data_IF_239615923063
#
_entry.id   IF_239615923063
#
_cell.length_a   1.000
_cell.length_b   1.000
_cell.length_c   1.000
_cell.angle_alpha   90.00
_cell.angle_beta   90.00
_cell.angle_gamma   90.00
#
_symmetry.space_group_name_H-M   'P 1'
#
loop_
_entity.id
_entity.type
_entity.pdbx_description
1 polymer ?
#
# COMPACT_ATOMS: atom_id res chain seq x y z
N UNK A 1 69.38 16.07 -59.79
CA UNK A 1 67.95 16.12 -59.17
C UNK A 1 67.88 14.19 -58.28
N UNK A 2 68.20 14.68 -57.15
CA UNK A 2 67.98 13.10 -56.25
C UNK A 2 68.48 13.87 -54.79
N UNK A 3 68.15 14.64 -54.36
CA UNK A 3 67.93 14.86 -52.81
C UNK A 3 67.26 15.39 -51.81
N UNK A 4 65.49 15.55 -52.29
CA UNK A 4 64.41 16.56 -51.78
C UNK A 4 63.51 15.12 -51.36
N UNK A 5 63.84 13.43 -51.35
CA UNK A 5 63.23 12.80 -50.74
C UNK A 5 62.96 11.45 -49.48
N UNK A 6 63.78 12.20 -48.83
CA UNK A 6 64.76 11.69 -47.54
C UNK A 6 63.62 12.60 -46.09
N UNK A 7 62.84 13.44 -46.06
CA UNK A 7 63.09 14.13 -44.85
C UNK A 7 61.24 14.12 -44.70
N UNK A 8 60.31 13.09 -45.14
CA UNK A 8 59.19 13.37 -44.87
C UNK A 8 58.06 12.28 -44.62
N UNK A 9 59.06 10.73 -44.54
CA UNK A 9 58.71 9.73 -43.62
C UNK A 9 58.93 9.49 -42.31
N UNK A 10 59.60 10.35 -41.66
CA UNK A 10 59.82 10.89 -40.13
C UNK A 10 58.94 11.28 -39.44
N UNK A 11 58.14 12.11 -39.32
CA UNK A 11 57.05 12.73 -38.81
C UNK A 11 55.90 12.12 -38.83
N UNK A 12 55.38 10.89 -39.14
CA UNK A 12 54.00 10.12 -39.11
C UNK A 12 53.95 9.10 -38.18
N UNK A 13 55.07 8.74 -37.20
CA UNK A 13 55.41 7.76 -36.47
C UNK A 13 55.14 7.90 -34.65
N UNK A 14 54.65 9.51 -34.62
CA UNK A 14 54.76 9.33 -33.45
C UNK A 14 53.59 10.15 -32.48
N UNK A 15 52.18 9.61 -32.93
CA UNK A 15 51.11 10.16 -32.73
C UNK A 15 49.74 8.84 -32.56
N UNK A 16 50.86 7.90 -31.57
CA UNK A 16 49.67 6.34 -31.60
C UNK A 16 49.83 6.03 -30.77
N UNK A 17 50.23 6.46 -29.58
CA UNK A 17 49.89 5.72 -27.95
C UNK A 17 49.69 6.55 -27.15
N UNK A 18 48.73 7.38 -27.45
CA UNK A 18 47.64 7.76 -25.75
C UNK A 18 46.65 7.10 -26.07
N UNK A 19 47.08 5.57 -25.43
CA UNK A 19 46.23 4.64 -24.96
C UNK A 19 45.16 5.32 -23.24
N UNK A 20 44.31 5.65 -23.74
CA UNK A 20 43.47 6.28 -22.67
C UNK A 20 43.27 4.94 -21.89
N UNK A 21 43.87 4.85 -21.03
CA UNK A 21 43.73 4.06 -19.58
C UNK A 21 42.83 4.35 -18.63
N UNK A 22 41.49 4.34 -19.78
CA UNK A 22 40.54 4.08 -18.65
C UNK A 22 40.53 2.90 -17.32
N UNK A 23 40.53 3.88 -16.34
CA UNK A 23 40.94 3.35 -15.18
C UNK A 23 39.04 2.69 -14.79
N UNK A 24 38.95 1.54 -15.22
CA UNK A 24 38.01 1.03 -14.19
C UNK A 24 38.13 1.08 -12.87
N UNK A 25 37.75 1.63 -11.63
CA UNK A 25 37.36 1.58 -10.93
C UNK A 25 36.71 -0.22 -10.47
N UNK A 26 37.37 -0.68 -10.67
CA UNK A 26 36.28 -2.54 -10.30
C UNK A 26 36.31 -1.99 -8.53
N UNK A 27 35.02 -1.38 -8.59
CA UNK A 27 34.22 -1.76 -7.09
C UNK A 27 34.31 -2.78 -6.73
N UNK A 28 35.25 -3.35 -5.94
CA UNK A 28 35.26 -4.40 -5.06
C UNK A 28 33.88 -4.51 -4.45
N UNK A 29 32.88 -5.57 -5.13
CA UNK A 29 31.55 -5.86 -4.48
C UNK A 29 32.05 -6.31 -3.27
N UNK A 30 31.80 -6.49 -2.12
CA UNK A 30 32.30 -6.90 -0.80
C UNK A 30 31.09 -8.32 -0.90
N UNK A 31 31.86 -9.29 -1.24
CA UNK A 31 31.52 -11.03 -2.12
C UNK A 31 30.39 -11.54 -0.35
N UNK A 32 30.29 -11.00 0.65
CA UNK A 32 29.86 -11.50 1.71
C UNK A 32 28.18 -10.68 1.90
N UNK A 33 27.41 -9.33 0.74
CA UNK A 33 26.24 -8.66 0.73
C UNK A 33 25.71 -8.78 0.16
N UNK A 34 25.70 -10.25 -0.20
CA UNK A 34 24.50 -10.60 -1.19
C UNK A 34 22.49 -10.18 -0.87
N UNK A 35 22.73 -8.90 -0.56
CA UNK A 35 21.32 -9.12 -0.41
C UNK A 35 20.79 -9.69 -0.90
N UNK A 36 19.19 -10.16 -0.52
CA UNK A 36 18.17 -10.53 -1.92
C UNK A 36 17.25 -9.60 -2.04
N UNK A 37 16.92 -9.68 -3.36
CA UNK A 37 15.61 -8.58 -3.78
C UNK A 37 14.41 -9.22 -3.28
N UNK A 38 13.26 -8.15 -2.78
CA UNK A 38 12.37 -8.69 -1.86
C UNK A 38 11.48 -7.73 -2.66
N UNK A 39 10.39 -7.85 -3.74
CA UNK A 39 9.40 -7.16 -4.34
C UNK A 39 8.04 -7.01 -3.54
N UNK A 40 7.71 -5.81 -3.43
CA UNK A 40 6.57 -5.34 -2.17
C UNK A 40 5.83 -4.26 -2.55
N UNK A 41 4.44 -4.77 -2.54
CA UNK A 41 3.03 -3.49 -2.46
C UNK A 41 2.12 -4.08 -1.55
N UNK A 42 1.71 -2.77 -1.34
CA UNK A 42 0.49 -2.36 -0.54
C UNK A 42 -0.82 -1.62 -1.54
N UNK A 43 -1.67 -1.53 -1.03
CA UNK A 43 -3.19 -0.75 -1.52
C UNK A 43 -2.63 0.68 -1.42
N UNK A 44 -2.38 1.10 -3.08
CA UNK A 44 -2.58 2.90 -3.46
C UNK A 44 -3.87 3.08 -3.87
N UNK A 45 -3.50 4.42 -3.36
CA UNK A 45 -4.54 5.21 -3.29
C UNK A 45 -5.84 4.87 -2.45
N UNK A 46 -5.25 4.35 -1.05
CA UNK A 46 -6.65 3.85 0.07
C UNK A 46 -5.80 4.40 1.53
N UNK A 47 -5.52 5.43 1.45
CA UNK A 47 -5.24 6.10 2.70
C UNK A 47 -5.79 5.92 4.07
N UNK A 48 -5.49 5.31 5.37
CA UNK A 48 -3.98 6.16 5.34
C UNK A 48 -3.08 4.53 5.24
N UNK A 49 -3.87 3.69 4.28
CA UNK A 49 -3.19 2.53 4.49
C UNK A 49 -2.23 2.36 3.33
N UNK A 50 -1.88 3.39 1.95
CA UNK A 50 -1.47 3.37 1.06
C UNK A 50 -1.19 4.54 0.74
N UNK A 51 -0.21 5.77 0.24
CA UNK A 51 -0.56 6.69 -0.60
C UNK A 51 0.81 6.40 -1.55
N UNK A 52 0.39 7.15 -2.92
CA UNK A 52 1.40 7.04 -3.78
C UNK A 52 2.09 8.92 -3.50
N UNK A 53 3.04 9.44 -2.96
CA UNK A 53 3.71 10.41 -3.19
C UNK A 53 4.42 10.32 -4.26
N UNK A 54 4.28 11.07 -5.38
CA UNK A 54 4.83 11.22 -6.79
C UNK A 54 5.57 12.58 -6.78
N UNK A 55 5.75 13.30 -5.48
CA UNK A 55 6.03 15.27 -5.98
C UNK A 55 7.44 15.23 -5.58
N UNK A 56 8.16 14.20 -4.55
CA UNK A 56 9.46 14.76 -3.84
C UNK A 56 10.55 13.93 -3.71
N UNK A 57 10.37 12.76 -4.39
CA UNK A 57 11.43 11.92 -4.64
C UNK A 57 12.06 11.52 -6.19
N UNK A 58 13.06 11.34 -6.27
CA UNK A 58 13.33 10.54 -7.48
C UNK A 58 13.09 9.25 -7.76
N UNK A 59 12.88 8.83 -6.65
CA UNK A 59 12.02 7.26 -7.25
C UNK A 59 11.01 7.36 -6.09
N UNK A 60 9.72 7.09 -6.46
CA UNK A 60 8.41 6.70 -5.93
C UNK A 60 8.43 5.64 -4.87
N UNK A 61 7.97 6.51 -3.86
CA UNK A 61 8.38 6.00 -2.40
C UNK A 61 6.35 5.34 -2.14
N UNK A 62 6.42 4.30 -1.72
CA UNK A 62 5.03 4.14 -1.12
C UNK A 62 4.87 4.85 0.27
N UNK A 63 4.33 6.00 0.64
CA UNK A 63 3.55 6.66 2.46
C UNK A 63 2.90 5.81 2.39
N UNK A 64 3.18 4.67 3.21
CA UNK A 64 2.12 3.94 4.02
C UNK A 64 2.34 3.69 5.73
N UNK A 65 0.99 3.56 6.58
CA UNK A 65 1.84 3.10 7.84
C UNK A 65 2.58 1.45 8.05
N UNK A 66 2.90 0.84 7.02
CA UNK A 66 3.84 -0.07 6.80
C UNK A 66 5.34 -0.18 6.50
N UNK A 67 5.56 0.77 6.05
CA UNK A 67 7.01 1.67 5.72
C UNK A 67 8.10 0.87 6.69
N UNK A 68 7.74 1.77 7.58
CA UNK A 68 8.91 1.65 8.74
C UNK A 68 9.25 -0.26 9.22
N UNK A 69 7.73 -0.57 9.36
CA UNK A 69 7.81 -2.06 9.59
C UNK A 69 8.81 -2.72 8.44
N UNK A 70 8.20 -2.77 7.05
CA UNK A 70 9.28 -3.36 5.97
C UNK A 70 10.43 -2.82 5.45
N UNK A 71 10.83 -1.61 6.15
CA UNK A 71 11.77 -1.21 6.41
C UNK A 71 12.68 -2.18 7.29
N UNK A 72 12.49 -2.29 8.64
CA UNK A 72 12.98 -2.60 9.59
C UNK A 72 13.20 -4.18 9.29
N UNK A 73 12.23 -4.90 8.89
CA UNK A 73 12.35 -6.18 8.42
C UNK A 73 13.12 -6.58 7.03
N UNK A 74 13.35 -5.48 6.48
CA UNK A 74 13.83 -6.24 5.09
C UNK A 74 15.59 -5.81 5.69
N UNK A 75 16.07 -4.83 6.65
CA UNK A 75 17.41 -4.30 7.38
C UNK A 75 17.73 -5.52 7.74
N UNK A 76 16.90 -5.89 8.72
CA UNK A 76 17.23 -7.32 10.00
C UNK A 76 17.21 -8.53 9.01
N UNK A 77 16.71 -8.53 7.69
CA UNK A 77 16.70 -10.16 7.03
C UNK A 77 17.59 -10.12 5.68
N UNK A 78 18.58 -8.77 5.97
CA UNK A 78 19.39 -8.54 4.56
C UNK A 78 18.88 -8.37 3.19
N UNK A 79 17.47 -8.23 3.16
CA UNK A 79 16.65 -8.26 1.82
C UNK A 79 17.10 -6.08 1.08
N UNK A 80 17.16 -6.19 0.10
CA UNK A 80 16.77 -4.85 -0.65
C UNK A 80 15.59 -4.91 -1.15
N UNK A 81 14.68 -3.98 -1.09
CA UNK A 81 13.49 -3.40 -1.41
C UNK A 81 13.29 -3.04 -2.19
N UNK A 82 12.49 -3.55 -3.11
CA UNK A 82 11.41 -3.14 -4.50
C UNK A 82 10.24 -2.72 -4.51
N UNK A 83 9.78 -1.48 -4.09
CA UNK A 83 8.06 -1.10 -4.68
C UNK A 83 7.67 -1.31 -5.63
N UNK A 84 6.82 -2.31 -6.16
CA UNK A 84 5.87 -2.38 -7.04
C UNK A 84 4.07 -1.60 -6.83
N UNK A 85 4.47 -0.32 -7.71
CA UNK A 85 3.07 0.49 -7.13
C UNK A 85 2.60 0.97 -8.29
N UNK A 86 2.88 0.61 -9.26
CA UNK A 86 2.57 1.53 -10.56
C UNK A 86 0.84 0.86 -11.41
N UNK A 87 0.16 0.04 -10.44
CA UNK A 87 -0.38 -1.31 -10.94
C UNK A 87 -1.36 -0.97 -10.56
N UNK A 88 -2.68 -1.42 -11.12
CA UNK A 88 -4.03 -1.18 -10.58
C UNK A 88 -3.95 -2.85 -9.63
N UNK A 89 -4.80 -2.43 -8.43
CA UNK A 89 -4.87 -3.45 -7.48
C UNK A 89 -5.65 -4.72 -7.94
N UNK A 90 -5.81 -5.12 -9.13
CA UNK A 90 -6.56 -6.20 -9.97
C UNK A 90 -5.42 -7.37 -10.31
N UNK A 91 -4.13 -5.90 -11.18
CA UNK A 91 -2.82 -6.61 -11.65
C UNK A 91 -1.95 -6.82 -10.66
N UNK A 92 -1.94 -6.05 -9.63
CA UNK A 92 -1.11 -6.65 -8.22
C UNK A 92 -1.48 -7.93 -7.47
N UNK A 93 -2.63 -7.92 -7.69
CA UNK A 93 -3.28 -9.53 -7.54
C UNK A 93 -2.52 -10.30 -7.75
N UNK A 94 -2.96 -10.10 -9.23
CA UNK A 94 -2.08 -10.93 -10.44
C UNK A 94 -0.79 -11.23 -10.43
N UNK A 95 -0.20 -10.04 -9.82
CA UNK A 95 1.40 -10.38 -9.93
C UNK A 95 2.09 -11.14 -9.22
N UNK A 96 1.49 -11.62 -7.73
CA UNK A 96 2.02 -11.95 -6.56
C UNK A 96 1.11 -13.37 -6.49
N UNK A 97 -0.03 -13.85 -7.30
CA UNK A 97 -0.45 -15.13 -7.78
C UNK A 97 0.99 -15.77 -8.60
N UNK A 98 1.23 -14.83 -9.56
CA UNK A 98 2.73 -15.34 -10.35
C UNK A 98 3.89 -15.42 -9.93
N UNK A 99 4.43 -14.69 -8.41
CA UNK A 99 5.31 -14.23 -7.79
C UNK A 99 6.27 -13.39 -8.29
N UNK A 100 5.76 -12.95 -9.31
CA UNK A 100 6.31 -11.23 -10.01
C UNK A 100 6.49 -10.19 -8.56
N UNK A 101 5.21 -10.83 -7.24
CA UNK A 101 5.58 -9.44 -6.22
C UNK A 101 5.70 -10.76 -4.83
N UNK A 102 6.55 -10.39 -4.34
CA UNK A 102 6.82 -11.10 -3.30
C UNK A 102 6.03 -10.93 -1.64
N UNK A 103 5.30 -9.86 -1.32
CA UNK A 103 4.77 -9.69 -0.39
C UNK A 103 3.70 -8.51 -0.55
N UNK A 104 2.37 -8.48 -0.25
CA UNK A 104 1.33 -7.60 0.04
C UNK A 104 0.91 -7.30 0.89
N UNK A 105 1.25 -5.98 1.55
CA UNK A 105 0.81 -5.54 2.96
C UNK A 105 -0.26 -4.83 3.26
N UNK A 106 -1.24 -5.13 4.19
CA UNK A 106 -2.75 -4.95 4.11
C UNK A 106 -3.85 -5.53 3.31
N UNK A 107 -3.68 -6.69 3.20
CA UNK A 107 -4.34 -7.46 2.29
C UNK A 107 -5.63 -7.95 3.29
N UNK A 108 -6.68 -7.75 2.75
CA UNK A 108 -7.98 -8.76 3.36
C UNK A 108 -8.04 -10.34 2.58
N UNK A 109 -8.34 -10.74 4.60
CA UNK A 109 -8.25 -12.30 3.46
C UNK A 109 -9.39 -12.62 2.74
N UNK A 110 -9.18 -13.26 1.52
CA UNK A 110 -10.53 -13.35 0.60
C UNK A 110 -10.13 -15.28 -0.10
N UNK A 111 -10.91 -15.98 -0.16
CA UNK A 111 -11.03 -17.11 -0.84
C UNK A 111 -10.73 -17.42 -1.77
N UNK A 112 -10.89 -16.23 -2.53
CA UNK A 112 -11.11 -16.48 -4.66
C UNK A 112 -9.28 -16.30 -4.62
N UNK A 113 -8.51 -15.79 -3.75
CA UNK A 113 -7.07 -15.82 -3.94
C UNK A 113 -6.81 -16.26 -2.67
N UNK A 114 -6.93 -16.76 -2.17
CA UNK A 114 -6.36 -18.16 -1.10
C UNK A 114 -4.96 -18.88 -1.32
N UNK A 115 -5.79 -19.54 -2.79
CA UNK A 115 -4.87 -20.67 -3.30
C UNK A 115 -3.61 -20.39 -3.50
N UNK A 116 -3.23 -18.67 -3.64
CA UNK A 116 -2.07 -18.41 -4.31
C UNK A 116 -1.08 -17.22 -3.27
N UNK A 117 -1.84 -16.75 -2.29
CA UNK A 117 -1.67 -16.33 -1.10
C UNK A 117 -1.43 -17.03 0.01
N UNK A 118 -0.43 -17.54 0.96
CA UNK A 118 -0.20 -17.34 1.93
C UNK A 118 0.04 -16.16 3.35
N UNK A 119 -1.59 -16.29 3.95
CA UNK A 119 -1.51 -15.37 4.93
C UNK A 119 -0.86 -15.07 5.89
N UNK A 120 -0.18 -14.10 6.76
CA UNK A 120 0.73 -14.17 7.94
C UNK A 120 -0.13 -13.73 9.12
N UNK A 121 -0.18 -14.79 9.90
CA UNK A 121 -1.00 -14.76 10.99
C UNK A 121 0.10 -14.11 12.18
N UNK A 122 -0.38 -13.74 13.24
CA UNK A 122 -1.16 -12.56 13.19
C UNK A 122 -1.85 -11.44 12.04
N UNK A 123 -3.00 -10.67 12.23
CA UNK A 123 -3.29 -10.01 10.98
C UNK A 123 -2.14 -8.96 12.15
N UNK A 124 -1.80 -7.94 11.12
CA UNK A 124 -1.11 -6.40 11.14
C UNK A 124 -1.40 -5.44 11.73
N UNK A 125 -2.93 -5.33 11.23
CA UNK A 125 -4.25 -3.87 12.20
C UNK A 125 -5.25 -4.71 11.88
N UNK A 126 -6.55 -4.10 12.30
CA UNK A 126 -8.23 -4.08 11.98
C UNK A 126 -8.13 -2.94 11.28
N UNK A 127 -9.50 -2.89 10.17
CA UNK A 127 -9.74 -2.37 9.49
C UNK A 127 -11.41 -2.14 9.58
N UNK A 128 -12.36 -1.38 11.06
CA UNK A 128 -13.42 -1.92 11.26
C UNK A 128 -14.15 -0.85 9.74
N UNK A 129 -15.26 -1.41 9.63
CA UNK A 129 -16.22 -0.74 8.51
C UNK A 129 -17.24 -0.05 9.66
N UNK A 130 -17.52 1.21 9.32
CA UNK A 130 -18.70 1.71 9.97
C UNK A 130 -19.70 2.75 8.88
N UNK A 131 -20.63 3.07 9.75
CA UNK A 131 -21.85 3.88 8.85
C UNK A 131 -21.27 5.45 9.27
N UNK A 132 -21.28 6.09 7.92
CA UNK A 132 -21.04 8.10 8.09
C UNK A 132 -22.13 8.39 8.24
N UNK A 133 -22.59 9.45 9.23
CA UNK A 133 -24.14 9.94 9.32
C UNK A 133 -24.55 11.16 9.12
N UNK A 134 -24.96 11.57 9.30
CA UNK A 134 -25.67 12.98 9.72
C UNK A 134 -25.70 13.23 11.34
N UNK A 135 -25.33 13.98 12.26
CA UNK A 135 -25.58 13.73 13.50
C UNK A 135 -26.63 13.39 14.23
N UNK A 136 -27.94 14.17 13.66
CA UNK A 136 -29.12 13.60 14.80
C UNK A 136 -29.69 12.60 14.17
N UNK A 137 -29.08 11.83 12.99
CA UNK A 137 -29.77 10.90 12.51
C UNK A 137 -28.60 9.44 13.39
N UNK A 138 -27.32 9.58 13.62
CA UNK A 138 -26.42 8.16 14.18
C UNK A 138 -27.29 7.08 14.95
N UNK A 139 -28.11 7.71 15.95
CA UNK A 139 -28.35 6.76 16.72
C UNK A 139 -29.18 5.69 16.15
N UNK A 140 -29.67 5.54 14.79
CA UNK A 140 -30.52 4.46 14.18
C UNK A 140 -30.05 3.75 13.76
N UNK A 141 -28.51 3.75 13.51
CA UNK A 141 -27.52 2.20 13.35
C UNK A 141 -27.05 1.85 14.71
N UNK A 142 -26.96 0.93 14.92
CA UNK A 142 -25.97 -0.08 16.29
C UNK A 142 -25.71 -0.84 15.84
N UNK A 143 -26.40 -2.15 14.42
CA UNK A 143 -25.73 -3.17 14.31
C UNK A 143 -25.51 -2.92 12.54
N UNK A 144 -25.49 -4.06 11.94
CA UNK A 144 -25.27 -4.08 10.01
C UNK A 144 -26.82 -4.37 10.01
N UNK A 145 -27.27 -4.74 10.55
CA UNK A 145 -29.01 -5.19 10.09
C UNK A 145 -29.64 -3.88 10.13
N UNK A 146 -28.92 -3.05 11.14
CA UNK A 146 -30.13 -1.81 10.72
C UNK A 146 -30.44 -0.85 9.70
N UNK A 147 -28.83 -1.21 8.96
CA UNK A 147 -28.33 -0.43 7.50
C UNK A 147 -29.65 -1.11 6.39
N UNK A 148 -30.13 -2.31 6.57
CA UNK A 148 -31.28 -3.12 5.78
C UNK A 148 -32.31 -1.89 5.64
N UNK A 149 -32.95 -1.48 6.13
CA UNK A 149 -33.95 -0.52 5.88
C UNK A 149 -33.61 1.10 5.45
N UNK A 150 -32.17 1.46 5.19
CA UNK A 150 -31.73 2.42 4.84
C UNK A 150 -30.98 2.53 3.68
N UNK A 151 -31.28 4.02 2.71
CA UNK A 151 -30.27 3.79 1.68
C UNK A 151 -29.21 4.31 1.57
N UNK A 152 -27.72 3.56 1.16
CA UNK A 152 -26.69 3.88 1.64
C UNK A 152 -26.01 4.34 0.30
N UNK A 153 -24.66 4.85 0.53
CA UNK A 153 -23.75 5.02 -0.40
C UNK A 153 -22.47 4.89 -0.34
N UNK A 154 -21.91 4.29 -1.12
CA UNK A 154 -20.11 4.19 -1.01
C UNK A 154 -19.12 4.28 -1.85
N UNK A 155 -17.97 4.64 -1.79
CA UNK A 155 -17.05 4.87 -2.12
C UNK A 155 -16.74 4.01 -4.03
N UNK A 156 -16.93 3.61 -4.51
CA UNK A 156 -16.13 2.52 -5.43
C UNK A 156 -14.93 2.21 -5.29
N UNK A 157 -14.06 3.08 -4.82
CA UNK A 157 -12.57 2.88 -4.34
C UNK A 157 -12.49 2.03 -3.34
N UNK A 158 -13.72 1.67 -2.52
CA UNK A 158 -13.68 1.23 -1.20
C UNK A 158 -13.28 0.10 -1.01
N UNK A 159 -11.93 -0.82 -0.63
CA UNK A 159 -11.76 -2.30 -0.66
C UNK A 159 -12.58 -2.83 0.49
N UNK A 160 -13.32 -3.56 0.41
CA UNK A 160 -14.10 -4.70 0.50
C UNK A 160 -13.17 -6.27 0.86
N UNK A 161 -12.85 -6.90 1.95
CA UNK A 161 -12.97 -8.72 2.01
C UNK A 161 -14.09 -8.87 1.18
N UNK A 162 -13.54 -10.15 0.53
CA UNK A 162 -14.41 -10.44 -0.22
C UNK A 162 -16.37 -10.91 0.14
N UNK A 163 -15.78 -11.76 1.91
CA UNK A 163 -17.17 -12.44 2.22
C UNK A 163 -17.76 -10.72 2.76
N UNK A 164 -17.18 -9.74 3.19
CA UNK A 164 -17.91 -8.18 3.44
C UNK A 164 -18.84 -8.50 2.25
N UNK A 165 -17.74 -8.19 0.77
CA UNK A 165 -18.46 -7.45 -0.71
C UNK A 165 -19.47 -8.50 -0.29
N UNK A 166 -19.74 -9.91 -0.76
CA UNK A 166 -20.67 -10.66 -0.98
C UNK A 166 -22.21 -10.45 0.17
N UNK A 167 -22.00 -10.17 1.52
CA UNK A 167 -22.94 -9.73 2.53
C UNK A 167 -23.86 -8.46 1.97
N UNK A 168 -22.90 -7.44 1.32
CA UNK A 168 -23.14 -6.13 0.72
C UNK A 168 -24.31 -5.76 -0.13
N UNK A 169 -24.32 -7.39 -0.89
CA UNK A 169 -25.58 -7.23 -1.78
C UNK A 169 -26.91 -7.50 -1.50
N UNK A 170 -26.88 -7.77 0.28
CA UNK A 170 -28.45 -7.50 0.87
C UNK A 170 -28.44 -6.41 1.47
N UNK A 171 -27.94 -5.47 0.97
CA UNK A 171 -28.42 -3.90 1.03
C UNK A 171 -28.58 -3.15 0.19
N UNK A 172 -28.64 -1.70 0.33
CA UNK A 172 -29.54 -0.90 -0.89
C UNK A 172 -28.31 0.12 -0.85
N UNK A 173 -27.35 -0.38 -1.38
CA UNK A 173 -25.72 0.60 -1.50
C UNK A 173 -25.89 1.03 -3.06
N UNK A 174 -25.76 2.56 -3.22
CA UNK A 174 -24.97 2.83 -4.54
C UNK A 174 -23.67 2.52 -4.22
N UNK A 175 -23.13 2.65 -5.61
CA UNK A 175 -21.27 2.90 -5.06
C UNK A 175 -21.27 4.18 -6.04
N UNK A 176 -20.44 4.97 -5.42
CA UNK A 176 -20.09 6.38 -6.54
C UNK A 176 -18.72 6.21 -6.80
N UNK A 177 -18.35 7.04 -7.81
CA UNK A 177 -16.81 7.23 -7.82
C UNK A 177 -16.39 8.33 -7.35
N UNK A 178 -17.15 9.41 -6.83
CA UNK A 178 -16.29 10.26 -6.49
C UNK A 178 -16.72 10.94 -5.04
N UNK A 179 -15.92 11.14 -4.12
CA UNK A 179 -16.09 11.27 -2.41
C UNK A 179 -17.18 12.59 -2.19
N UNK A 180 -16.89 13.73 -3.08
CA UNK A 180 -17.58 14.86 -2.76
C UNK A 180 -19.22 14.55 -3.15
N UNK A 181 -19.46 13.72 -4.24
CA UNK A 181 -20.73 13.72 -5.08
C UNK A 181 -21.20 13.04 -3.50
N UNK A 182 -20.95 11.43 -3.06
CA UNK A 182 -20.80 11.03 -2.19
C UNK A 182 -21.26 11.40 -0.91
N UNK A 183 -20.55 12.48 -0.30
CA UNK A 183 -21.05 13.10 1.15
C UNK A 183 -21.86 14.23 0.65
N UNK A 184 -22.51 14.45 -0.76
CA UNK A 184 -23.29 15.48 -1.19
C UNK A 184 -24.71 15.00 -0.67
N UNK A 185 -24.91 14.11 -1.67
CA UNK A 185 -26.07 13.35 -1.70
C UNK A 185 -26.18 12.51 -0.33
N UNK A 186 -25.52 12.32 1.25
CA UNK A 186 -25.73 12.13 1.98
C UNK A 186 -26.18 13.70 2.57
N UNK A 187 -25.59 14.89 2.80
CA UNK A 187 -26.21 16.26 2.72
C UNK A 187 -28.02 16.54 2.93
N UNK A 188 -27.88 16.41 1.43
CA UNK A 188 -29.21 16.51 0.43
C UNK A 188 -30.19 15.22 0.93
N UNK A 189 -30.03 14.45 1.69
CA UNK A 189 -30.82 12.82 2.36
C UNK A 189 -31.22 12.28 1.28
N UNK A 190 -30.22 12.22 -0.46
CA UNK A 190 -30.73 11.53 -1.02
C UNK A 190 -30.14 9.82 -0.97
N UNK A 191 -29.21 10.06 0.66
CA UNK A 191 -28.89 8.82 1.01
C UNK A 191 -28.53 8.75 2.39
N UNK A 192 -29.13 7.74 3.05
CA UNK A 192 -29.07 7.92 4.80
C UNK A 192 -27.46 7.83 5.13
N UNK A 193 -27.03 7.06 4.74
CA UNK A 193 -25.62 6.32 5.18
C UNK A 193 -24.09 6.83 4.40
N UNK A 194 -23.53 7.03 4.31
CA UNK A 194 -22.04 5.74 3.84
C UNK A 194 -21.43 4.84 4.57
N UNK A 195 -21.37 4.36 3.89
CA UNK A 195 -20.94 2.89 4.44
C UNK A 195 -19.25 2.93 3.96
N UNK A 196 -18.08 2.88 4.95
CA UNK A 196 -16.83 2.88 4.75
C UNK A 196 -16.24 2.21 5.64
N UNK A 197 -14.94 2.30 5.63
CA UNK A 197 -13.74 1.88 6.52
C UNK A 197 -14.08 2.98 7.58
N UNK A 198 -13.64 2.56 8.50
CA UNK A 198 -13.22 4.15 9.68
C UNK A 198 -11.92 4.90 9.50
N UNK A 199 -11.00 4.15 8.95
CA UNK A 199 -9.90 4.99 9.18
C UNK A 199 -10.06 5.74 7.42
N UNK A 200 -10.62 5.06 6.61
CA UNK A 200 -10.70 5.88 5.57
C UNK A 200 -11.52 7.04 5.31
N UNK A 201 -13.19 6.74 5.94
CA UNK A 201 -14.12 7.43 6.35
C UNK A 201 -13.51 9.00 7.04
N UNK A 202 -12.81 8.67 8.13
CA UNK A 202 -11.85 10.27 8.55
C UNK A 202 -10.81 10.87 7.65
N UNK A 203 -9.84 10.22 6.92
CA UNK A 203 -9.33 10.92 6.32
C UNK A 203 -10.19 11.42 4.90
N UNK A 204 -11.03 10.49 4.24
CA UNK A 204 -12.31 11.18 3.55
C UNK A 204 -12.93 12.76 4.16
N UNK A 205 -13.74 12.39 4.98
CA UNK A 205 -14.20 13.53 5.73
C UNK A 205 -13.45 14.94 6.23
N UNK A 206 -11.97 14.47 6.56
CA UNK A 206 -11.35 15.57 6.55
C UNK A 206 -10.51 16.61 5.81
N UNK A 207 -10.38 15.54 4.51
CA UNK A 207 -9.78 16.37 3.00
C UNK A 207 -11.38 17.24 2.22
N UNK A 208 -12.45 16.71 2.83
CA UNK A 208 -13.40 17.32 2.41
C UNK A 208 -13.91 18.85 3.37
N UNK A 209 -12.74 18.61 4.35
CA UNK A 209 -13.81 19.82 5.72
C UNK A 209 -14.67 19.98 6.41
N UNK A 210 -15.53 18.75 6.15
CA UNK A 210 -16.38 18.19 6.74
C UNK A 210 -16.60 16.96 7.70
N UNK A 211 -15.54 17.06 8.55
CA UNK A 211 -15.28 15.66 9.53
C UNK A 211 -15.95 16.11 10.73
N UNK A 212 -16.23 17.52 11.18
CA UNK A 212 -16.96 18.15 12.28
C UNK A 212 -18.81 17.87 11.89
N UNK A 213 -19.11 17.56 10.51
CA UNK A 213 -20.37 17.86 10.06
C UNK A 213 -21.03 16.32 10.24
N UNK A 214 -20.14 15.61 10.17
CA UNK A 214 -20.75 13.89 10.26
C UNK A 214 -20.39 13.09 11.58
N UNK A 215 -21.24 12.26 11.87
CA UNK A 215 -20.67 11.03 13.09
C UNK A 215 -20.70 10.10 12.18
N UNK A 216 -19.76 9.26 13.07
CA UNK A 216 -19.61 7.79 12.73
C UNK A 216 -20.11 6.94 13.93
N UNK A 217 -20.85 5.53 13.60
CA UNK A 217 -21.12 4.67 14.40
C UNK A 217 -19.96 4.16 15.36
N UNK A 218 -20.45 4.60 16.42
CA UNK A 218 -19.28 4.09 17.81
C UNK A 218 -19.17 2.77 17.70
N UNK A 219 -19.56 2.10 17.18
CA UNK A 219 -19.01 -0.04 17.21
C UNK A 219 -18.83 0.14 15.81
N UNK A 220 -17.75 -1.14 15.63
CA UNK A 220 -17.64 -1.29 14.24
C UNK A 220 -18.82 -1.69 14.06
N UNK A 221 -19.29 -1.85 12.66
CA UNK A 221 -20.34 -2.97 11.85
C UNK A 221 -20.11 -4.16 11.43
N UNK A 222 -18.53 -4.08 11.16
CA UNK A 222 -17.56 -4.98 10.72
C UNK A 222 -16.22 -4.98 10.65
N UNK A 223 -15.54 -6.13 11.49
CA UNK A 223 -13.88 -5.89 11.48
C UNK A 223 -13.32 -6.79 10.05
N UNK A 224 -12.64 -6.00 9.79
CA UNK A 224 -12.14 -6.44 8.66
C UNK A 224 -10.12 -6.18 8.81
N UNK A 225 -10.15 -7.37 9.49
CA UNK A 225 -8.28 -7.76 9.83
C UNK A 225 -7.60 -7.59 8.57
N UNK A 226 -6.25 -6.73 8.11
CA UNK A 226 -5.82 -6.27 7.51
C UNK A 226 -4.28 -7.60 7.44
N UNK A 227 -3.84 -8.49 6.64
CA UNK A 227 -3.18 -9.53 6.76
C UNK A 227 -1.59 -9.09 5.93
N UNK A 228 -0.39 -9.47 6.12
CA UNK A 228 1.03 -9.55 5.44
C UNK A 228 0.09 -10.52 4.65
N UNK A 229 0.79 -10.30 3.03
CA UNK A 229 0.18 -12.24 2.40
C UNK A 229 1.52 -12.17 1.41
N UNK A 230 1.44 -13.32 1.46
CA UNK A 230 2.90 -13.93 1.15
C UNK A 230 3.09 -14.52 -0.17
N UNK A 231 2.84 -14.73 -1.45
CA UNK A 231 3.19 -15.30 -2.58
C UNK A 231 3.82 -16.45 -2.27
N UNK A 232 2.62 -17.50 -2.99
CA UNK A 232 2.93 -18.90 -2.69
C UNK A 232 4.08 -19.65 -3.69
N UNK A 233 4.36 -18.62 -4.81
CA UNK A 233 5.42 -18.51 -5.66
C UNK A 233 6.70 -18.18 -5.21
N UNK A 234 6.70 -17.53 -4.44
CA UNK A 234 7.53 -16.74 -4.22
C UNK A 234 9.09 -17.60 -3.77
N UNK A 235 10.25 -17.48 -4.44
CA UNK A 235 11.49 -18.18 -3.89
C UNK A 235 11.81 -18.10 -2.31
N UNK A 236 11.63 -16.59 -1.48
CA UNK A 236 11.57 -16.52 -0.63
C UNK A 236 10.82 -17.23 0.72
N UNK A 237 9.41 -17.63 0.39
CA UNK A 237 7.99 -17.87 0.59
C UNK A 237 8.38 -18.56 2.30
N UNK A 238 8.94 -19.47 2.27
CA UNK A 238 9.13 -20.08 3.75
C UNK A 238 10.09 -19.24 4.78
N UNK A 239 10.82 -18.63 4.43
CA UNK A 239 11.66 -17.44 5.06
C UNK A 239 11.31 -16.52 5.40
N UNK A 240 10.35 -15.82 4.46
CA UNK A 240 9.07 -14.71 4.99
C UNK A 240 8.10 -15.25 5.89
N UNK A 241 7.49 -16.36 5.54
CA UNK A 241 6.32 -16.62 6.51
C UNK A 241 7.08 -16.66 7.88
N UNK A 242 7.96 -17.59 7.79
CA UNK A 242 8.58 -18.21 9.08
C UNK A 242 8.74 -16.69 9.93
N UNK A 243 9.82 -15.55 9.12
CA UNK A 243 10.18 -14.69 10.42
C UNK A 243 8.99 -13.37 10.21
N UNK A 244 8.17 -13.24 9.51
CA UNK A 244 7.24 -12.57 9.58
C UNK A 244 6.11 -13.09 10.57
N UNK A 245 5.79 -14.19 10.57
CA UNK A 245 5.23 -14.91 11.49
C UNK A 245 5.71 -14.54 13.24
N UNK A 246 6.70 -14.77 13.67
CA UNK A 246 7.65 -14.61 14.76
C UNK A 246 8.02 -13.13 14.84
N UNK A 247 7.59 -12.29 13.78
CA UNK A 247 7.78 -10.69 14.23
C UNK A 247 5.96 -10.48 14.85
N UNK A 248 4.98 -10.73 14.05
CA UNK A 248 3.98 -10.25 14.29
C UNK A 248 3.54 -10.70 15.19
N UNK A 249 3.83 -11.82 15.98
CA UNK A 249 3.55 -12.75 17.59
C UNK A 249 3.96 -11.43 18.57
N UNK A 250 5.06 -10.82 18.22
CA UNK A 250 5.44 -9.48 19.29
C UNK A 250 4.47 -8.44 19.39
N UNK A 251 3.60 -8.55 20.41
CA UNK A 251 2.70 -7.39 20.71
C UNK A 251 3.13 -5.85 20.61
N UNK A 252 4.80 -5.70 20.60
CA UNK A 252 5.45 -4.57 20.57
C UNK A 252 5.03 -3.70 18.99
N UNK A 253 4.83 -4.54 17.89
CA UNK A 253 4.63 -4.31 16.21
C UNK A 253 3.17 -3.98 16.55
N UNK A 254 2.35 -4.57 16.87
CA UNK A 254 1.02 -4.35 17.34
C UNK A 254 0.55 -2.88 17.72
N UNK A 255 1.81 -2.59 18.93
CA UNK A 255 1.61 -1.07 19.37
C UNK A 255 1.66 0.17 18.99
N UNK A 256 3.29 -0.81 18.35
CA UNK A 256 4.05 0.53 16.91
C UNK A 256 2.88 0.74 15.58
N UNK A 257 2.33 -0.56 14.75
CA UNK A 257 1.62 0.17 13.74
C UNK A 257 0.66 0.67 14.10
N UNK A 258 -0.51 0.52 15.30
CA UNK A 258 -1.32 1.57 15.42
C UNK A 258 -1.04 2.65 15.94
N UNK A 259 -0.07 3.15 16.85
CA UNK A 259 0.60 4.12 16.92
C UNK A 259 0.98 5.00 15.61
N UNK A 260 1.62 4.33 14.26
CA UNK A 260 2.00 5.20 13.10
C UNK A 260 0.20 5.66 12.75
N UNK A 261 -0.29 4.18 12.82
CA UNK A 261 -1.54 4.66 11.79
C UNK A 261 -2.39 6.03 12.54
N UNK A 262 -2.14 6.13 14.01
CA UNK A 262 -2.97 7.53 14.48
C UNK A 262 -2.22 8.37 14.39
N UNK A 263 -1.02 8.72 14.47
CA UNK A 263 -0.10 10.02 13.92
C UNK A 263 -0.38 10.15 12.84
N UNK A 264 -0.65 9.03 11.57
CA UNK A 264 -0.81 9.51 10.36
C UNK A 264 -2.52 10.01 10.15
N UNK A 265 -3.12 9.71 10.67
CA UNK A 265 -4.39 10.72 10.80
C UNK A 265 -3.85 11.34 11.57
N UNK A 266 -3.97 11.60 12.47
CA UNK A 266 -3.54 13.19 13.24
C UNK A 266 -2.69 14.01 11.98
N UNK A 267 -2.15 13.44 11.39
CA UNK A 267 -0.89 14.26 10.36
C UNK A 267 -2.24 14.84 9.39
N UNK A 268 -3.09 14.29 8.79
CA UNK A 268 -3.84 14.54 8.11
C UNK A 268 -4.96 15.30 8.36
N UNK A 269 -5.60 15.03 9.55
CA UNK A 269 -6.38 16.04 10.15
C UNK A 269 -5.95 17.63 10.38
N UNK A 270 -5.10 17.34 10.83
CA UNK A 270 -3.79 19.08 10.51
C UNK A 270 -4.09 19.34 9.78
N UNK A 271 -3.40 19.11 8.23
CA UNK A 271 -3.23 19.42 6.82
C UNK A 271 -4.53 20.12 6.38
N UNK A 272 -5.60 19.51 6.69
CA UNK A 272 -6.96 20.13 6.28
C UNK A 272 -7.64 20.91 7.10
#
# INVERSE_FOLDING_TARGET
MAKFIKSITLLLLFCLTASAATAMVEVQSNKNDQRKGLRVTSFLDYPPFGEVVTAEYSVPKMHTIYDQFIENYAKDNHYDLAYVLDKPYKDLVMDILRGEIDLILGIYYDTDIYNGIEYVYPSILNNPMTAVMLPNRIGEVKKMDDLKKLKGGMDSREHLAGYVSKAMKNYNVEYIDNSEELYKKLFTGEIDYVFTSYYYGIVQTSRLGIRNQVSFTKQSLWDMPLFIGVSKTSRHRKSLYATLTKMLSNKQYEQEMKQHLIETIQRIEREN
#
